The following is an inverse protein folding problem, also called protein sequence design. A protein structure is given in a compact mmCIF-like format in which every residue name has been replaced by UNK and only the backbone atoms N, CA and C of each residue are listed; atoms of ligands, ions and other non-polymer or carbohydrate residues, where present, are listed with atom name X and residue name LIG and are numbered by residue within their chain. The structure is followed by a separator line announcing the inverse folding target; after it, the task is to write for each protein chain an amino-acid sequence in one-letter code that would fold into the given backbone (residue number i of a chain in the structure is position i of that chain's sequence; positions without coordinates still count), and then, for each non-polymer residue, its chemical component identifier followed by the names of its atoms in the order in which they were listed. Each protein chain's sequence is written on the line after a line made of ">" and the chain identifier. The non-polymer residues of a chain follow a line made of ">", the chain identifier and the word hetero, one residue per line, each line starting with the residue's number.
data_IF_886829584572
#
_entry.id   IF_886829584572
#
_cell.length_a   1.000
_cell.length_b   1.000
_cell.length_c   1.000
_cell.angle_alpha   90.00
_cell.angle_beta   90.00
_cell.angle_gamma   90.00
#
_symmetry.space_group_name_H-M   'P 1'
#
loop_
_entity.id
_entity.type
_entity.pdbx_description
1 polymer ?
#
# COMPACT_ATOMS: atom_id res chain seq x y z
N UNK A 1 25.29 4.85 3.22
CA UNK A 1 25.27 4.88 1.69
C UNK A 1 26.22 6.05 1.29
N UNK A 2 26.62 6.95 2.08
CA UNK A 2 27.50 8.10 1.69
C UNK A 2 28.57 7.38 1.62
N UNK A 3 29.38 6.79 1.93
CA UNK A 3 30.53 5.40 1.54
C UNK A 3 30.50 5.29 0.06
N UNK A 4 29.21 4.80 -0.43
CA UNK A 4 29.48 4.43 -2.04
C UNK A 4 29.35 5.64 -2.61
N UNK A 5 28.78 6.63 -2.57
CA UNK A 5 28.85 8.01 -3.49
C UNK A 5 30.45 8.56 -3.49
N UNK A 6 30.99 8.48 -2.37
CA UNK A 6 31.93 9.47 -2.13
C UNK A 6 33.40 8.35 -3.25
N UNK A 7 32.87 6.75 -3.02
CA UNK A 7 33.99 5.80 -4.14
C UNK A 7 33.48 5.86 -5.46
N UNK A 8 32.17 6.26 -5.80
CA UNK A 8 31.97 6.55 -7.01
C UNK A 8 32.71 7.80 -7.82
N UNK A 9 32.33 8.84 -6.94
CA UNK A 9 32.93 10.16 -7.38
C UNK A 9 34.81 10.14 -7.17
N UNK A 10 35.20 9.13 -6.50
CA UNK A 10 36.74 8.79 -6.27
C UNK A 10 37.31 8.01 -7.97
N UNK A 11 36.17 6.63 -8.31
CA UNK A 11 36.57 6.07 -9.30
C UNK A 11 36.31 7.31 -10.52
N UNK A 12 35.27 7.64 -10.79
CA UNK A 12 35.31 8.35 -11.80
C UNK A 12 36.26 9.37 -12.24
N UNK A 13 37.00 9.80 -11.26
CA UNK A 13 37.99 10.95 -11.54
C UNK A 13 39.50 10.39 -11.55
N UNK A 14 39.63 8.99 -11.36
CA UNK A 14 40.74 8.08 -11.37
C UNK A 14 40.94 7.93 -12.85
N UNK A 15 42.10 8.41 -13.41
CA UNK A 15 42.37 7.77 -15.21
C UNK A 15 42.73 6.66 -15.40
N UNK A 16 42.90 6.30 -14.48
CA UNK A 16 43.11 4.56 -14.68
C UNK A 16 42.57 3.43 -14.65
N UNK A 17 41.54 3.66 -13.90
CA UNK A 17 39.93 2.86 -14.05
C UNK A 17 39.26 3.29 -14.54
N UNK A 18 39.34 3.06 -16.06
CA UNK A 18 38.21 3.54 -16.77
C UNK A 18 36.37 2.67 -16.59
N UNK A 19 36.01 3.43 -16.95
CA UNK A 19 34.31 3.26 -17.43
C UNK A 19 33.83 1.70 -16.83
N UNK A 20 34.33 0.70 -17.63
CA UNK A 20 34.33 -0.52 -17.22
C UNK A 20 34.65 -1.41 -15.51
N UNK A 21 34.77 -0.29 -14.74
CA UNK A 21 35.16 -1.17 -13.28
C UNK A 21 33.88 -0.51 -12.65
N UNK A 22 33.11 0.50 -13.22
CA UNK A 22 31.67 1.17 -12.39
C UNK A 22 30.76 -0.37 -12.50
N UNK A 23 30.84 -1.30 -13.03
CA UNK A 23 29.73 -2.35 -13.23
C UNK A 23 29.97 -3.43 -12.28
N UNK A 24 31.31 -3.36 -11.45
CA UNK A 24 31.73 -4.09 -10.55
C UNK A 24 31.13 -3.99 -9.47
N UNK A 25 30.94 -2.26 -9.07
CA UNK A 25 30.40 -1.54 -7.88
C UNK A 25 28.80 -1.51 -7.75
N UNK A 26 28.35 -2.04 -9.03
CA UNK A 26 26.82 -1.95 -9.66
C UNK A 26 26.22 -3.30 -8.78
N UNK A 27 24.96 -3.34 -7.93
CA UNK A 27 25.27 -5.25 -7.65
C UNK A 27 24.01 -5.51 -8.40
N UNK A 28 24.42 -6.30 -9.32
CA UNK A 28 23.31 -6.09 -10.39
C UNK A 28 22.76 -6.90 -10.15
N UNK A 29 23.05 -8.08 -9.17
CA UNK A 29 22.05 -9.05 -8.76
C UNK A 29 21.13 -8.69 -7.99
N UNK A 30 21.15 -7.57 -6.73
CA UNK A 30 20.01 -7.03 -6.28
C UNK A 30 19.07 -5.92 -7.21
N UNK A 31 19.67 -5.32 -8.25
CA UNK A 31 18.84 -4.48 -9.67
C UNK A 31 17.57 -5.76 -9.70
N UNK A 32 18.19 -7.04 -10.52
CA UNK A 32 17.23 -7.95 -10.88
C UNK A 32 16.60 -8.18 -10.24
N UNK A 33 16.82 -8.93 -8.95
CA UNK A 33 15.82 -8.79 -7.71
C UNK A 33 14.62 -8.00 -7.69
N UNK A 34 15.05 -6.62 -7.12
CA UNK A 34 13.81 -5.35 -7.20
C UNK A 34 13.01 -5.55 -8.79
N UNK A 35 13.93 -5.29 -9.93
CA UNK A 35 13.01 -5.39 -11.04
C UNK A 35 11.96 -6.66 -11.24
N UNK A 36 12.60 -7.93 -11.01
CA UNK A 36 11.39 -9.11 -10.95
C UNK A 36 10.79 -8.91 -10.16
N UNK A 37 10.75 -8.31 -8.98
CA UNK A 37 9.92 -8.44 -7.81
C UNK A 37 8.72 -7.36 -7.86
N UNK A 38 8.86 -6.18 -9.16
CA UNK A 38 7.98 -5.32 -9.09
C UNK A 38 7.32 -6.06 -10.10
N UNK A 39 7.89 -6.71 -11.41
CA UNK A 39 7.09 -6.91 -12.23
C UNK A 39 6.18 -8.84 -11.94
N UNK A 40 6.34 -9.55 -11.16
CA UNK A 40 5.46 -10.12 -10.35
C UNK A 40 4.63 -9.94 -9.49
N UNK A 41 4.67 -8.18 -8.48
CA UNK A 41 3.86 -7.75 -7.80
C UNK A 41 2.65 -7.57 -8.96
N UNK A 42 3.18 -7.13 -9.83
CA UNK A 42 2.59 -6.40 -10.88
C UNK A 42 0.99 -7.86 -11.51
N UNK A 43 1.90 -9.00 -11.89
CA UNK A 43 0.95 -10.29 -12.38
C UNK A 43 0.22 -10.63 -10.90
N UNK A 44 0.36 -10.49 -9.94
CA UNK A 44 -0.27 -10.93 -8.39
C UNK A 44 -0.79 -10.04 -8.40
N UNK A 45 -1.00 -8.98 -8.64
CA UNK A 45 -1.87 -7.88 -8.41
C UNK A 45 -2.90 -7.57 -9.35
N UNK A 46 -2.66 -8.14 -10.42
CA UNK A 46 -3.87 -8.24 -11.49
C UNK A 46 -4.57 -9.61 -11.60
N UNK A 47 -4.42 -10.56 -11.12
CA UNK A 47 -4.77 -11.89 -10.80
C UNK A 47 -5.76 -12.35 -9.59
N UNK A 48 -5.44 -11.35 -8.16
CA UNK A 48 -6.10 -10.97 -6.92
C UNK A 48 -6.96 -10.08 -7.53
N UNK A 49 -6.82 -9.36 -8.34
CA UNK A 49 -8.29 -8.09 -8.69
C UNK A 49 -8.83 -8.68 -9.28
N UNK A 50 -8.87 -9.27 -10.53
CA UNK A 50 -9.42 -10.47 -11.28
C UNK A 50 -10.37 -11.12 -10.33
N UNK A 51 -9.84 -12.27 -9.69
CA UNK A 51 -10.57 -12.94 -8.29
C UNK A 51 -11.94 -12.32 -8.08
N UNK A 52 -11.31 -10.76 -7.20
CA UNK A 52 -12.01 -10.47 -6.61
C UNK A 52 -13.69 -9.67 -7.11
N UNK A 53 -12.98 -8.89 -8.39
CA UNK A 53 -13.95 -8.78 -9.59
C UNK A 53 -14.60 -10.02 -9.83
N UNK A 54 -14.14 -11.30 -10.12
CA UNK A 54 -15.27 -12.43 -10.28
C UNK A 54 -16.46 -12.39 -9.47
N UNK A 55 -15.62 -12.68 -8.02
CA UNK A 55 -16.29 -13.34 -7.20
C UNK A 55 -17.85 -11.92 -6.69
N UNK A 56 -17.03 -10.91 -6.88
CA UNK A 56 -17.87 -9.96 -6.81
C UNK A 56 -19.26 -9.84 -7.62
N UNK A 57 -19.04 -9.92 -8.72
CA UNK A 57 -19.88 -10.19 -9.98
C UNK A 57 -20.71 -11.49 -9.73
N UNK A 58 -20.21 -12.72 -9.14
CA UNK A 58 -20.99 -13.62 -9.42
C UNK A 58 -21.82 -13.43 -8.20
N UNK A 59 -21.95 -12.25 -6.68
CA UNK A 59 -22.07 -12.38 -5.95
C UNK A 59 -23.56 -11.24 -6.11
N UNK A 60 -23.38 -10.59 -6.95
CA UNK A 60 -23.78 -9.43 -7.13
C UNK A 60 -24.69 -9.30 -8.22
N UNK A 61 -24.55 -10.71 -9.65
CA UNK A 61 -24.64 -10.57 -10.46
C UNK A 61 -26.40 -10.38 -11.46
N UNK A 62 -27.35 -10.87 -10.60
CA UNK A 62 -28.56 -11.39 -11.12
C UNK A 62 -29.74 -10.93 -10.50
N UNK A 63 -29.62 -10.05 -9.19
CA UNK A 63 -30.29 -9.42 -8.18
C UNK A 63 -29.54 -8.26 -7.78
N UNK A 64 -28.94 -7.40 -8.09
CA UNK A 64 -28.31 -6.10 -7.75
C UNK A 64 -28.62 -5.45 -6.16
N UNK A 65 -29.90 -5.66 -6.67
CA UNK A 65 -30.67 -4.00 -5.59
C UNK A 65 -30.65 -4.81 -4.68
N UNK A 66 -31.58 -6.13 -4.87
CA UNK A 66 -31.86 -6.50 -3.26
C UNK A 66 -30.74 -7.32 -2.68
N UNK A 67 -29.74 -7.93 -3.32
CA UNK A 67 -28.64 -8.17 -2.80
C UNK A 67 -27.80 -7.43 -2.04
N UNK A 68 -27.42 -6.21 -3.03
CA UNK A 68 -26.88 -5.05 -2.40
C UNK A 68 -27.32 -4.79 -1.08
N UNK A 69 -28.76 -3.94 -0.87
CA UNK A 69 -29.59 -3.88 0.25
C UNK A 69 -29.10 -4.69 1.57
N UNK A 70 -29.14 -5.91 1.07
CA UNK A 70 -29.17 -6.91 2.46
C UNK A 70 -27.94 -7.36 2.44
N UNK A 71 -27.09 -7.44 1.59
CA UNK A 71 -25.31 -7.61 2.27
C UNK A 71 -24.38 -6.79 1.52
N UNK A 72 -24.47 -5.71 1.24
CA UNK A 72 -23.58 -4.73 0.77
C UNK A 72 -22.97 -3.77 1.63
N UNK A 73 -23.62 -3.81 3.03
CA UNK A 73 -22.79 -3.02 4.19
C UNK A 73 -21.57 -3.97 4.61
N UNK A 74 -21.43 -5.45 4.48
CA UNK A 74 -20.68 -6.31 5.09
C UNK A 74 -19.71 -6.08 3.94
N UNK A 75 -19.85 -6.40 2.34
CA UNK A 75 -18.86 -6.11 1.45
C UNK A 75 -18.43 -5.07 1.36
N UNK A 76 -19.11 -3.73 1.42
CA UNK A 76 -18.22 -2.62 1.73
C UNK A 76 -17.36 -2.44 3.04
N UNK A 77 -17.95 -2.64 4.16
CA UNK A 77 -17.18 -3.19 5.61
C UNK A 77 -15.74 -3.90 5.31
N UNK A 78 -15.98 -5.03 4.61
CA UNK A 78 -14.63 -5.73 3.96
C UNK A 78 -13.97 -4.78 3.34
N UNK A 79 -13.93 -3.97 2.38
CA UNK A 79 -13.51 -3.32 1.27
C UNK A 79 -12.96 -1.81 2.26
N UNK A 80 -13.50 -1.36 3.17
CA UNK A 80 -13.39 -0.21 3.96
C UNK A 80 -12.25 -1.24 5.28
N UNK A 81 -12.43 -2.02 5.84
CA UNK A 81 -11.13 -2.84 6.53
C UNK A 81 -10.13 -3.31 5.78
N UNK A 82 -10.09 -3.35 4.54
CA UNK A 82 -8.77 -3.56 3.76
C UNK A 82 -8.02 -2.01 3.49
N UNK A 83 -8.70 -1.23 3.26
CA UNK A 83 -8.51 0.07 3.23
C UNK A 83 -7.84 0.87 4.71
N UNK A 84 -8.78 1.06 5.63
CA UNK A 84 -8.11 0.88 6.69
C UNK A 84 -6.57 0.33 6.98
N UNK A 85 -6.67 -0.89 6.83
CA UNK A 85 -5.56 -1.77 7.30
C UNK A 85 -4.72 -1.29 7.06
N UNK A 86 -4.50 -1.14 5.46
CA UNK A 86 -3.56 -0.30 4.19
C UNK A 86 -3.13 1.23 4.67
N UNK A 87 -3.67 1.96 5.13
CA UNK A 87 -3.85 3.06 5.61
C UNK A 87 -2.79 3.23 6.98
N UNK A 88 -3.50 2.66 7.97
CA UNK A 88 -2.68 2.39 9.31
C UNK A 88 -1.38 1.53 9.16
N UNK A 89 -1.44 0.44 8.86
CA UNK A 89 -0.22 -0.42 8.46
C UNK A 89 0.56 -0.15 7.65
N UNK A 90 0.68 0.48 6.71
CA UNK A 90 1.72 1.34 5.48
C UNK A 90 2.07 2.59 5.74
N UNK A 91 0.95 3.22 6.39
CA UNK A 91 0.97 4.99 6.42
C UNK A 91 1.97 5.01 7.75
N UNK A 92 0.90 4.66 8.86
CA UNK A 92 1.40 5.18 10.33
C UNK A 92 2.05 4.40 11.42
N UNK A 93 2.52 3.02 10.32
CA UNK A 93 2.96 2.57 11.40
C UNK A 93 4.74 2.75 11.41
N UNK A 94 5.44 3.58 9.95
CA UNK A 94 6.84 4.06 10.47
C UNK A 94 6.45 5.31 11.28
N UNK A 95 5.60 6.18 11.58
CA UNK A 95 5.80 7.23 12.06
C UNK A 95 5.26 6.93 13.90
N UNK A 96 4.66 5.87 13.93
CA UNK A 96 3.88 5.39 15.41
C UNK A 96 4.32 4.29 15.76
N UNK A 97 5.63 3.53 15.66
CA UNK A 97 6.48 2.26 15.77
C UNK A 97 6.28 1.80 17.13
N UNK A 98 6.51 3.46 18.15
CA UNK A 98 6.99 3.42 19.55
C UNK A 98 5.80 3.08 20.47
N UNK A 99 4.58 3.45 19.59
CA UNK A 99 3.51 3.49 20.37
C UNK A 99 2.53 2.13 20.24
N UNK A 100 2.11 2.17 22.28
CA UNK A 100 1.74 0.38 22.70
C UNK A 100 0.45 0.35 21.99
N UNK A 101 -0.27 1.26 21.15
CA UNK A 101 -1.34 0.36 20.79
C UNK A 101 -1.06 0.16 19.26
N UNK A 102 0.28 0.19 18.65
CA UNK A 102 0.38 -0.53 16.82
C UNK A 102 1.14 -1.60 17.79
N UNK A 103 1.70 -2.09 18.86
CA UNK A 103 2.39 -3.08 19.37
C UNK A 103 1.31 -4.13 19.77
N UNK A 104 -0.25 -3.31 20.43
CA UNK A 104 -1.00 -4.16 20.48
C UNK A 104 -2.30 -4.94 19.69
N UNK A 105 -1.93 -3.86 18.58
CA UNK A 105 -2.36 -4.33 17.08
C UNK A 105 -1.64 -5.40 16.87
N UNK A 106 -0.46 -5.49 16.54
CA UNK A 106 0.26 -6.54 15.66
C UNK A 106 0.40 -8.18 16.55
N UNK A 107 0.20 -7.77 17.57
CA UNK A 107 0.22 -9.09 18.95
C UNK A 107 -1.25 -9.94 18.55
N UNK A 108 -2.58 -8.76 18.11
CA UNK A 108 -3.96 -9.62 17.58
C UNK A 108 -4.18 -9.30 16.53
N UNK A 109 -3.49 -9.33 15.80
CA UNK A 109 -3.95 -8.78 13.69
C UNK A 109 -4.86 -9.28 13.24
N UNK A 110 -5.30 -10.59 13.75
CA UNK A 110 -6.65 -11.39 13.07
C UNK A 110 -8.13 -10.50 14.02
N UNK A 111 -7.64 -10.51 15.17
CA UNK A 111 -8.84 -9.87 16.15
C UNK A 111 -8.91 -8.36 15.78
N UNK A 112 -8.02 -7.59 15.63
CA UNK A 112 -8.02 -6.40 15.16
C UNK A 112 -8.95 -6.07 13.72
N UNK A 113 -8.68 -6.82 12.78
CA UNK A 113 -9.13 -7.08 11.46
C UNK A 113 -10.48 -7.36 11.92
N UNK A 114 -10.58 -8.47 12.61
CA UNK A 114 -12.29 -9.07 12.41
C UNK A 114 -13.25 -7.98 12.74
N UNK A 115 -12.68 -7.38 14.40
CA UNK A 115 -13.46 -5.81 15.10
C UNK A 115 -13.09 -4.81 14.23
N UNK A 116 -12.35 -4.27 13.67
CA UNK A 116 -12.42 -3.36 12.43
C UNK A 116 -13.18 -3.67 11.42
N UNK A 117 -13.82 -4.92 11.00
CA UNK A 117 -14.57 -5.33 9.80
C UNK A 117 -16.45 -5.15 10.48
N UNK A 118 -16.21 -5.88 11.85
CA UNK A 118 -17.65 -5.92 12.41
C UNK A 118 -17.81 -4.31 12.09
N UNK A 119 -16.92 -3.06 12.93
CA UNK A 119 -17.28 -2.14 13.38
C UNK A 119 -17.46 -0.90 11.78
N UNK A 120 -16.70 -1.56 10.80
CA UNK A 120 -17.38 -0.42 9.57
C UNK A 120 -18.18 -1.24 8.81
N UNK A 121 -18.92 -2.41 9.37
CA UNK A 121 -20.02 -3.12 8.26
C UNK A 121 -21.56 -2.35 9.51
N UNK A 122 -21.16 -2.40 10.29
CA UNK A 122 -22.23 -1.56 11.29
C UNK A 122 -22.18 -0.51 11.14
N UNK A 123 -21.67 0.79 10.53
CA UNK A 123 -21.83 1.66 10.49
C UNK A 123 -22.28 2.23 9.24
N UNK A 124 -21.35 1.50 8.18
CA UNK A 124 -22.24 1.21 6.51
C UNK A 124 -24.22 0.88 6.70
N UNK A 125 -23.99 0.08 7.61
CA UNK A 125 -25.85 -0.47 8.09
C UNK A 125 -26.34 0.75 8.61
N UNK A 126 -25.64 1.51 9.28
CA UNK A 126 -26.64 2.68 9.98
C UNK A 126 -26.62 3.82 8.79
N UNK A 127 -25.76 4.04 8.21
CA UNK A 127 -25.55 5.06 7.14
C UNK A 127 -26.16 4.65 6.04
N UNK A 128 -26.46 3.22 5.79
CA UNK A 128 -27.76 2.62 4.74
C UNK A 128 -29.26 2.78 4.89
N UNK A 129 -29.33 2.84 6.65
CA UNK A 129 -30.44 3.19 7.34
C UNK A 129 -30.87 4.41 6.80
N UNK A 130 -29.90 5.46 6.70
CA UNK A 130 -30.00 7.18 6.26
C UNK A 130 -30.19 7.50 4.39
N UNK A 131 -30.69 6.28 4.11
CA UNK A 131 -30.70 6.14 2.34
C UNK A 131 -29.65 6.45 1.65
N UNK A 132 -28.48 6.74 2.18
CA UNK A 132 -27.20 7.05 1.71
C UNK A 132 -26.55 6.02 0.68
N UNK A 133 -25.57 6.59 -0.06
CA UNK A 133 -25.46 5.74 -1.15
C UNK A 133 -23.78 5.10 -0.49
N UNK A 134 -24.29 4.37 0.24
CA UNK A 134 -23.12 3.35 0.55
C UNK A 134 -21.40 2.71 -0.17
N UNK A 135 -22.07 2.96 -1.37
CA UNK A 135 -21.49 2.38 -2.41
C UNK A 135 -20.31 3.85 -3.24
N UNK A 136 -21.01 5.01 -3.18
CA UNK A 136 -20.28 5.91 -3.42
C UNK A 136 -18.85 5.95 -2.12
N UNK A 137 -19.38 6.15 -0.94
CA UNK A 137 -18.99 6.49 0.31
C UNK A 137 -17.31 5.45 0.34
N UNK A 138 -17.76 3.97 0.25
CA UNK A 138 -16.56 2.90 -0.08
C UNK A 138 -15.22 3.13 -1.42
N UNK A 139 -16.37 3.63 -2.35
CA UNK A 139 -15.44 4.41 -3.83
C UNK A 139 -14.32 5.34 -3.53
N UNK A 140 -15.70 6.50 -2.51
CA UNK A 140 -14.24 7.52 -2.35
C UNK A 140 -13.42 7.51 -1.40
N UNK A 141 -13.86 6.56 -0.46
CA UNK A 141 -12.71 6.54 0.43
C UNK A 141 -11.59 5.21 0.20
N UNK A 142 -11.62 4.52 -0.75
CA UNK A 142 -10.81 3.83 -1.94
C UNK A 142 -10.33 4.63 -2.35
N UNK A 143 -10.31 5.66 -3.59
CA UNK A 143 -9.59 6.16 -4.10
C UNK A 143 -9.32 7.70 -3.20
N UNK A 144 -9.39 7.72 -2.11
CA UNK A 144 -8.70 9.04 -1.16
C UNK A 144 -7.50 7.75 -0.87
N UNK A 145 -7.94 6.67 -0.01
CA UNK A 145 -6.61 5.74 0.25
C UNK A 145 -5.60 5.78 -0.67
N UNK A 146 -6.17 5.20 -2.16
CA UNK A 146 -4.67 5.24 -2.87
C UNK A 146 -4.38 6.68 -3.52
N UNK A 147 -5.15 7.68 -3.50
CA UNK A 147 -4.16 9.05 -3.57
C UNK A 147 -3.15 9.16 -2.62
N UNK A 148 -3.53 8.88 -0.96
CA UNK A 148 -2.84 9.21 0.21
C UNK A 148 -1.40 8.00 -0.17
N UNK A 149 -1.28 6.99 -0.53
CA UNK A 149 -0.68 5.75 -1.00
C UNK A 149 0.61 6.50 -2.13
N UNK A 150 -0.04 6.81 -3.04
CA UNK A 150 0.82 7.57 -3.92
C UNK A 150 1.23 8.68 -3.84
N UNK A 151 0.88 9.52 -2.49
CA UNK A 151 1.19 10.65 -2.39
C UNK A 151 2.81 10.69 -1.04
N UNK A 152 2.41 9.60 -0.50
CA UNK A 152 3.37 9.40 0.63
C UNK A 152 4.54 8.46 -0.53
N UNK A 153 4.26 7.58 -1.47
CA UNK A 153 5.68 7.10 -1.89
C UNK A 153 6.48 8.38 -2.95
N UNK A 154 5.83 9.11 -3.35
CA UNK A 154 6.19 10.62 -4.07
C UNK A 154 7.05 10.94 -3.23
N UNK A 155 6.87 11.25 -2.35
CA UNK A 155 7.42 12.46 -1.62
C UNK A 155 8.29 11.53 -1.12
N UNK A 156 8.71 9.97 -0.34
CA UNK A 156 10.14 10.01 -0.18
C UNK A 156 10.69 9.24 -1.39
N UNK A 157 10.04 9.53 -2.24
CA UNK A 157 11.49 9.72 -4.08
C UNK A 157 11.41 10.79 -4.34
N UNK A 158 11.41 11.97 -4.11
CA UNK A 158 11.19 13.23 -4.93
C UNK A 158 11.76 14.16 -3.43
N UNK A 159 11.71 14.12 -2.16
CA UNK A 159 11.79 14.79 -0.86
C UNK A 159 13.46 14.16 -0.03
N UNK A 160 12.82 12.52 -0.07
CA UNK A 160 13.64 12.11 0.82
C UNK A 160 15.27 11.68 -0.40
N UNK A 161 15.26 11.48 -1.06
CA UNK A 161 16.85 11.56 -2.11
C UNK A 161 17.35 12.93 -2.03
N UNK A 162 16.83 13.92 -2.36
CA UNK A 162 17.85 15.34 -1.77
C UNK A 162 18.29 15.57 -0.38
N UNK A 163 17.15 15.12 0.61
CA UNK A 163 17.13 15.50 2.07
C UNK A 163 18.49 14.76 2.65
N UNK A 164 18.19 13.31 2.10
CA UNK A 164 19.25 12.58 2.53
C UNK A 164 20.61 13.22 2.14
N UNK A 165 20.76 13.40 0.52
CA UNK A 165 22.12 14.00 -0.04
C UNK A 165 22.00 15.17 1.13
N UNK A 166 21.56 15.87 1.32
CA UNK A 166 21.61 17.16 2.12
C UNK A 166 22.50 16.96 3.39
N UNK A 167 21.78 16.13 4.12
CA UNK A 167 22.36 15.55 5.30
C UNK A 167 23.82 14.58 5.53
N UNK A 168 23.79 14.53 4.23
CA UNK A 168 25.53 13.52 3.72
C UNK A 168 26.54 14.77 3.76
N UNK A 169 26.34 16.04 3.32
CA UNK A 169 27.25 17.13 3.09
C UNK A 169 27.69 17.91 4.26
#
# INVERSE_FOLDING_TARGET
>A
MYKRQVSIYKISNDPEQGVSSLGHYINTSRAMGIVSAILLSVVIAFTCGTLVMYVSRMIFSFRYTALFRRYGSLWCGASLTAIVYFAVFKGLKSILADHAFIQLIDNHLPSAIAICWVVCSLLLFFIQRFKANILRITILSGTFALALAFAGNDLVNFIGVPVAGFDAY
#
